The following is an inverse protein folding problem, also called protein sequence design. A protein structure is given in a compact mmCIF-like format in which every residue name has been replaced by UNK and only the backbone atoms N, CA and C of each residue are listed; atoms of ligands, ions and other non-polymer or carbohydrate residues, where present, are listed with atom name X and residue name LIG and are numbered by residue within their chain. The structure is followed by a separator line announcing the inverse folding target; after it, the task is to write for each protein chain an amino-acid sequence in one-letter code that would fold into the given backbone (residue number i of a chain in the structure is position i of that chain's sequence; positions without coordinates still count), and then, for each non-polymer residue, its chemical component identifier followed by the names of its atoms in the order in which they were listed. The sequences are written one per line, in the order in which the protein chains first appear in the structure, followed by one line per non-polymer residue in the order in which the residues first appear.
data_IF_944997385554
#
_entry.id   IF_944997385554
#
_cell.length_a   1.000
_cell.length_b   1.000
_cell.length_c   1.000
_cell.angle_alpha   90.00
_cell.angle_beta   90.00
_cell.angle_gamma   90.00
#
_symmetry.space_group_name_H-M   'P 1'
#
loop_
_entity.id
_entity.type
_entity.pdbx_description
1 polymer ?
#
# COMPACT_ATOMS: atom_id res chain seq x y z
N UNK A 1 -73.35 20.10 50.83
CA UNK A 1 -73.27 18.95 50.59
C UNK A 1 -72.12 18.51 51.20
N UNK A 2 -72.34 17.17 52.18
CA UNK A 2 -71.62 16.72 52.58
C UNK A 2 -70.89 14.75 52.27
N UNK A 3 -70.43 13.80 53.02
CA UNK A 3 -69.44 13.59 52.43
C UNK A 3 -69.18 11.78 51.99
N UNK A 4 -68.46 11.09 52.07
CA UNK A 4 -68.51 9.65 52.13
C UNK A 4 -66.74 9.87 52.82
N UNK A 5 -66.67 9.13 54.61
CA UNK A 5 -66.43 9.09 55.17
C UNK A 5 -65.73 7.04 54.70
N UNK A 6 -65.33 6.29 55.21
CA UNK A 6 -63.70 6.12 56.26
C UNK A 6 -63.38 5.06 56.39
N UNK A 7 -62.50 4.65 57.37
CA UNK A 7 -61.66 3.62 57.14
C UNK A 7 -60.14 3.48 56.97
N UNK A 8 -58.97 3.34 57.43
CA UNK A 8 -58.44 3.73 58.61
C UNK A 8 -57.36 2.43 58.93
N UNK A 9 -56.17 2.83 59.39
CA UNK A 9 -55.06 2.35 59.94
C UNK A 9 -53.73 2.51 59.71
N UNK A 10 -53.83 2.95 61.20
CA UNK A 10 -52.64 3.48 61.92
C UNK A 10 -51.73 2.53 62.51
N UNK A 11 -50.04 3.24 61.62
CA UNK A 11 -48.95 2.84 62.28
C UNK A 11 -47.58 3.97 62.16
N UNK A 12 -46.88 4.19 63.14
CA UNK A 12 -45.89 4.75 63.58
C UNK A 12 -44.75 4.39 63.27
N UNK A 13 -43.51 5.39 62.56
CA UNK A 13 -41.99 5.00 62.83
C UNK A 13 -41.78 6.27 62.41
N UNK A 14 -41.02 7.44 63.10
CA UNK A 14 -40.07 8.54 61.85
C UNK A 14 -38.84 7.65 61.89
N UNK A 15 -38.21 8.25 61.20
CA UNK A 15 -36.85 8.69 61.24
C UNK A 15 -36.31 9.34 59.92
N UNK A 16 -36.14 10.49 59.88
CA UNK A 16 -35.46 11.21 58.79
C UNK A 16 -33.63 11.08 59.17
N UNK A 17 -33.16 10.60 57.74
CA UNK A 17 -32.10 11.15 57.58
C UNK A 17 -32.05 11.81 56.04
N UNK A 18 -32.20 12.47 55.72
CA UNK A 18 -31.13 13.68 54.55
C UNK A 18 -29.69 13.33 54.31
N UNK A 19 -29.07 12.75 53.34
CA UNK A 19 -27.72 12.83 53.34
C UNK A 19 -27.93 13.35 51.43
N UNK A 20 -27.37 14.23 50.68
CA UNK A 20 -27.43 14.53 49.82
C UNK A 20 -27.03 13.85 48.62
N UNK A 21 -26.75 14.24 47.51
CA UNK A 21 -26.64 14.41 46.18
C UNK A 21 -24.59 13.96 46.11
N UNK A 22 -24.48 13.09 45.85
CA UNK A 22 -23.14 12.90 45.27
C UNK A 22 -23.02 12.07 43.69
N UNK A 23 -22.90 13.45 43.03
CA UNK A 23 -22.52 13.08 41.23
C UNK A 23 -20.99 12.86 41.42
N UNK A 24 -20.71 11.73 41.19
CA UNK A 24 -19.01 11.75 40.56
C UNK A 24 -19.07 10.17 40.42
N UNK A 25 -19.20 9.85 39.59
CA UNK A 25 -18.36 8.26 39.00
C UNK A 25 -18.81 8.14 37.58
N UNK A 26 -17.84 9.01 36.85
CA UNK A 26 -17.27 8.86 35.22
C UNK A 26 -17.21 7.16 35.45
N UNK A 27 -18.35 6.08 35.08
CA UNK A 27 -17.67 5.11 34.72
C UNK A 27 -16.69 5.38 33.35
N UNK A 28 -15.77 5.18 32.92
CA UNK A 28 -14.44 5.36 32.14
C UNK A 28 -14.70 4.46 31.09
N UNK A 29 -15.74 5.27 29.91
CA UNK A 29 -15.85 4.11 28.93
C UNK A 29 -14.43 3.93 27.98
N UNK A 30 -14.58 2.72 28.33
CA UNK A 30 -13.33 1.84 27.60
C UNK A 30 -13.42 2.04 26.58
N UNK A 31 -12.11 2.23 26.32
CA UNK A 31 -12.23 2.75 24.50
C UNK A 31 -12.21 1.44 23.88
N UNK A 32 -13.57 1.28 23.04
CA UNK A 32 -13.40 0.83 21.40
C UNK A 32 -12.13 0.35 20.98
N UNK A 33 -11.55 -0.41 21.11
CA UNK A 33 -10.46 -0.94 21.10
C UNK A 33 -10.93 -1.61 19.72
N UNK A 34 -10.71 -0.93 18.23
CA UNK A 34 -10.57 -1.60 16.87
C UNK A 34 -11.05 -2.75 16.81
N UNK A 35 -11.93 -3.39 16.62
CA UNK A 35 -12.07 -4.83 16.56
C UNK A 35 -11.43 -5.73 15.94
N UNK A 36 -10.24 -6.07 16.32
CA UNK A 36 -9.68 -6.92 15.49
C UNK A 36 -9.53 -8.65 15.97
N UNK A 37 -10.46 -8.51 17.17
CA UNK A 37 -10.93 -9.43 18.04
C UNK A 37 -11.95 -10.61 16.83
N UNK A 38 -12.81 -9.64 16.57
CA UNK A 38 -14.04 -9.96 15.88
C UNK A 38 -13.64 -11.02 14.07
N UNK A 39 -12.27 -11.60 13.97
CA UNK A 39 -12.21 -12.50 13.22
C UNK A 39 -11.83 -13.70 13.51
N UNK A 40 -11.45 -13.87 14.79
CA UNK A 40 -11.07 -15.15 15.77
C UNK A 40 -12.41 -15.36 16.50
N UNK A 41 -13.78 -15.20 16.54
CA UNK A 41 -14.48 -15.16 17.16
C UNK A 41 -15.21 -16.80 16.62
N UNK A 42 -14.33 -17.73 16.78
CA UNK A 42 -14.88 -19.15 16.97
C UNK A 42 -15.58 -19.62 18.38
N UNK A 43 -17.10 -19.64 18.33
CA UNK A 43 -17.98 -19.75 19.31
C UNK A 43 -16.95 -21.04 20.75
N UNK A 44 -16.31 -20.92 21.54
CA UNK A 44 -16.08 -21.66 22.52
C UNK A 44 -16.90 -22.19 23.64
N UNK A 45 -17.86 -22.44 23.30
CA UNK A 45 -18.74 -22.78 24.38
C UNK A 45 -19.25 -24.20 24.24
N UNK A 46 -18.90 -25.50 23.60
CA UNK A 46 -19.24 -26.67 23.00
C UNK A 46 -18.31 -27.65 23.09
N UNK A 47 -16.57 -27.45 23.67
CA UNK A 47 -15.81 -28.26 23.71
C UNK A 47 -14.89 -28.36 25.18
N UNK A 48 -15.98 -28.01 26.24
CA UNK A 48 -15.60 -28.60 27.62
C UNK A 48 -16.30 -30.08 28.28
N UNK A 49 -16.07 -31.10 27.88
CA UNK A 49 -16.42 -32.44 28.10
C UNK A 49 -15.19 -33.14 27.78
N UNK A 50 -14.67 -33.58 29.52
CA UNK A 50 -14.42 -34.40 29.71
C UNK A 50 -12.74 -34.78 28.65
N UNK A 51 -11.50 -35.04 29.25
CA UNK A 51 -10.99 -35.53 29.45
C UNK A 51 -9.74 -35.49 30.35
N UNK A 52 -9.42 -36.35 31.68
CA UNK A 52 -8.48 -36.34 32.72
C UNK A 52 -7.76 -37.03 32.52
N UNK A 53 -6.56 -36.84 32.62
CA UNK A 53 -5.37 -37.30 33.24
C UNK A 53 -5.19 -38.69 31.93
N UNK A 54 -3.72 -38.28 31.30
CA UNK A 54 -2.62 -39.41 31.13
C UNK A 54 -1.49 -38.81 31.45
N UNK A 55 -0.65 -39.14 32.66
CA UNK A 55 0.69 -39.00 32.90
C UNK A 55 1.62 -39.73 31.95
N UNK A 56 2.66 -38.78 31.27
CA UNK A 56 3.32 -39.53 30.69
C UNK A 56 4.81 -39.12 31.38
N UNK A 57 5.50 -40.43 31.72
CA UNK A 57 6.82 -40.95 32.29
C UNK A 57 8.00 -40.49 31.11
N UNK A 58 8.52 -39.63 31.75
CA UNK A 58 9.58 -39.04 30.73
C UNK A 58 11.33 -39.95 31.13
N UNK A 59 11.31 -41.20 29.99
CA UNK A 59 12.85 -42.14 30.35
C UNK A 59 13.43 -40.76 29.23
N UNK A 60 14.67 -40.80 30.23
CA UNK A 60 15.72 -39.92 30.04
C UNK A 60 16.90 -40.43 29.07
N UNK A 61 17.58 -41.01 28.22
CA UNK A 61 18.50 -41.82 27.56
C UNK A 61 19.53 -40.54 27.17
N UNK A 62 20.59 -40.94 27.65
CA UNK A 62 22.05 -39.94 27.03
C UNK A 62 22.53 -40.40 26.31
N UNK A 63 22.50 -39.64 24.89
CA UNK A 63 23.51 -40.37 23.69
C UNK A 63 24.45 -38.97 23.30
N UNK A 64 25.49 -39.67 24.06
CA UNK A 64 26.75 -38.65 23.45
C UNK A 64 27.28 -38.93 22.07
N UNK A 65 26.59 -38.58 21.08
CA UNK A 65 26.55 -38.38 20.01
C UNK A 65 27.55 -37.07 19.00
N UNK A 66 28.99 -37.49 18.90
CA UNK A 66 30.08 -36.93 18.18
C UNK A 66 29.51 -35.52 16.92
N UNK A 67 28.74 -34.43 17.06
CA UNK A 67 28.20 -33.78 16.34
C UNK A 67 28.99 -32.88 14.93
N UNK A 68 29.72 -34.01 14.66
CA UNK A 68 30.28 -33.66 13.10
C UNK A 68 28.84 -32.47 12.43
N UNK A 69 29.34 -30.97 12.61
CA UNK A 69 28.70 -29.91 12.03
C UNK A 69 27.67 -29.92 10.70
N UNK A 70 26.70 -30.39 10.00
CA UNK A 70 26.00 -30.77 9.36
C UNK A 70 26.62 -29.53 8.37
N UNK A 71 27.14 -29.96 7.14
CA UNK A 71 27.68 -29.45 6.34
C UNK A 71 25.95 -28.35 5.61
N UNK A 72 26.37 -27.00 6.36
CA UNK A 72 25.84 -25.78 5.69
C UNK A 72 24.93 -26.28 4.87
N UNK A 73 23.76 -26.35 4.65
CA UNK A 73 22.78 -26.45 3.83
C UNK A 73 22.65 -26.59 2.14
N UNK A 74 23.51 -27.78 1.74
CA UNK A 74 23.26 -28.47 0.88
C UNK A 74 21.85 -28.69 0.29
N UNK A 75 21.59 -27.62 -0.26
CA UNK A 75 20.07 -27.32 -1.14
C UNK A 75 19.92 -28.79 -1.75
N UNK A 76 19.25 -29.91 -1.74
CA UNK A 76 18.52 -30.69 -2.56
C UNK A 76 18.93 -30.55 -4.03
N UNK A 77 19.26 -30.43 -5.35
CA UNK A 77 19.21 -30.01 -6.81
C UNK A 77 18.18 -28.67 -6.58
N UNK A 78 18.99 -27.27 -6.76
CA UNK A 78 18.12 -26.34 -6.68
C UNK A 78 16.87 -26.37 -7.97
N UNK A 79 15.77 -26.45 -6.52
CA UNK A 79 14.14 -25.99 -7.29
C UNK A 79 13.99 -24.67 -7.97
N UNK A 80 15.28 -23.95 -7.80
CA UNK A 80 15.65 -22.41 -8.06
C UNK A 80 16.11 -22.55 -9.56
N UNK A 81 16.01 -21.67 -10.67
CA UNK A 81 16.35 -21.36 -11.76
C UNK A 81 17.67 -20.85 -11.40
N UNK A 82 19.14 -21.18 -12.41
CA UNK A 82 20.05 -20.75 -11.58
C UNK A 82 20.41 -19.30 -11.61
N UNK A 83 19.80 -18.39 -12.40
CA UNK A 83 20.09 -17.01 -12.37
C UNK A 83 19.67 -16.39 -10.88
N UNK A 84 18.72 -17.48 -10.42
CA UNK A 84 18.27 -17.40 -9.21
C UNK A 84 19.64 -17.42 -7.85
N UNK A 85 19.91 -18.39 -8.02
CA UNK A 85 21.01 -19.47 -7.35
C UNK A 85 21.94 -18.03 -7.56
N UNK A 86 22.62 -17.99 -8.50
CA UNK A 86 23.78 -16.87 -8.79
C UNK A 86 23.69 -15.31 -8.34
N UNK A 87 22.08 -14.90 -8.30
CA UNK A 87 21.89 -13.71 -8.17
C UNK A 87 22.00 -13.40 -6.18
N UNK A 88 21.18 -14.63 -5.25
CA UNK A 88 21.77 -15.17 -4.22
C UNK A 88 23.09 -14.86 -3.96
N UNK A 89 23.62 -15.46 -4.37
CA UNK A 89 25.62 -15.80 -4.19
C UNK A 89 25.95 -14.33 -4.35
N UNK A 90 25.56 -13.67 -5.60
CA UNK A 90 26.57 -12.65 -5.21
C UNK A 90 26.34 -11.36 -4.19
N UNK A 91 25.27 -12.10 -3.60
CA UNK A 91 24.82 -11.00 -1.99
C UNK A 91 25.61 -11.68 -1.01
N UNK A 92 25.65 -10.50 0.00
CA UNK A 92 26.25 -10.39 1.22
C UNK A 92 25.91 -11.45 2.38
N UNK A 93 26.29 -12.31 2.66
CA UNK A 93 25.68 -13.24 3.93
C UNK A 93 24.68 -12.47 4.67
N UNK A 94 23.35 -12.77 4.62
CA UNK A 94 22.65 -12.56 6.18
C UNK A 94 22.86 -13.00 7.10
N UNK A 95 23.48 -13.52 7.63
CA UNK A 95 24.20 -13.96 9.18
C UNK A 95 24.98 -13.11 9.71
N UNK A 96 25.51 -12.17 8.34
CA UNK A 96 26.88 -11.25 8.85
C UNK A 96 26.01 -9.76 9.75
N UNK A 97 26.40 -9.47 10.98
CA UNK A 97 25.60 -8.58 11.25
C UNK A 97 25.94 -7.30 11.29
N UNK A 98 27.26 -7.16 10.37
CA UNK A 98 28.15 -5.96 9.96
C UNK A 98 27.21 -5.00 8.53
N UNK A 99 26.38 -5.98 8.00
CA UNK A 99 25.44 -5.88 6.79
C UNK A 99 24.27 -4.85 6.92
N UNK A 100 23.81 -5.38 8.54
CA UNK A 100 22.54 -5.31 9.02
C UNK A 100 23.09 -3.69 9.73
N UNK A 101 23.71 -3.72 10.14
CA UNK A 101 24.60 -2.38 10.76
C UNK A 101 24.57 -1.51 9.54
N UNK A 102 25.34 -1.62 8.73
CA UNK A 102 25.68 -0.73 7.52
C UNK A 102 24.00 -0.32 6.76
N UNK A 103 23.17 -1.45 6.37
CA UNK A 103 21.64 -1.07 6.43
C UNK A 103 20.93 -0.16 7.52
N UNK A 104 20.76 -0.66 8.39
CA UNK A 104 20.49 0.17 9.34
C UNK A 104 20.87 1.78 9.86
N UNK A 105 22.14 2.13 9.38
CA UNK A 105 22.30 3.43 9.53
C UNK A 105 21.74 4.29 8.33
N UNK A 106 21.44 2.92 7.32
CA UNK A 106 20.72 4.38 6.34
C UNK A 106 19.20 4.44 6.40
N UNK A 107 18.20 5.64 6.15
CA UNK A 107 17.09 6.10 6.79
C UNK A 107 16.22 5.02 5.90
N UNK A 108 16.68 4.48 5.17
CA UNK A 108 15.71 3.45 4.08
C UNK A 108 15.92 1.93 4.62
N UNK A 109 17.44 1.79 4.82
CA UNK A 109 17.37 0.55 5.50
C UNK A 109 16.12 0.52 7.07
N UNK A 110 16.55 1.44 7.66
CA UNK A 110 15.32 1.85 8.92
C UNK A 110 14.13 1.40 8.46
N UNK A 111 13.18 1.72 7.60
CA UNK A 111 12.16 1.52 7.02
C UNK A 111 11.36 0.09 6.76
N UNK A 112 12.50 -0.41 6.12
CA UNK A 112 12.82 -1.72 5.37
C UNK A 112 13.00 -2.83 6.97
N UNK A 113 13.89 -2.36 7.79
CA UNK A 113 13.84 -3.26 9.16
C UNK A 113 12.88 -3.30 9.53
N UNK A 114 12.16 -1.88 9.64
CA UNK A 114 10.92 -2.01 10.75
C UNK A 114 9.59 -2.57 9.82
N UNK A 115 9.78 -2.63 8.09
CA UNK A 115 8.61 -3.25 7.81
C UNK A 115 8.91 -4.79 7.97
N UNK A 116 10.02 -5.36 8.05
CA UNK A 116 10.45 -7.14 8.44
C UNK A 116 9.62 -7.02 9.42
N UNK A 117 10.24 -6.59 10.57
CA UNK A 117 9.90 -6.60 12.51
C UNK A 117 8.37 -6.84 12.32
N UNK A 118 7.97 -5.53 11.77
CA UNK A 118 6.06 -5.06 11.44
C UNK A 118 5.32 -6.60 11.24
N UNK A 119 6.16 -6.91 10.18
CA UNK A 119 5.20 -8.56 9.94
C UNK A 119 5.51 -9.56 10.00
N UNK A 120 6.77 -9.36 10.87
CA UNK A 120 7.26 -10.89 11.59
C UNK A 120 6.25 -10.92 12.50
N UNK A 121 6.23 -9.70 13.30
CA UNK A 121 5.16 -9.32 14.81
C UNK A 121 3.98 -9.95 14.49
N UNK A 122 3.12 -9.25 13.34
CA UNK A 122 2.30 -9.89 13.03
C UNK A 122 1.69 -11.29 12.52
N UNK A 123 3.02 -12.22 12.39
CA UNK A 123 2.93 -13.57 11.99
C UNK A 123 2.93 -14.59 13.24
N UNK A 124 3.61 -14.21 14.00
CA UNK A 124 4.02 -14.51 15.60
C UNK A 124 2.38 -14.20 16.45
N UNK A 125 1.97 -13.34 16.55
CA UNK A 125 0.64 -13.05 16.86
C UNK A 125 -0.14 -14.10 16.06
N UNK A 126 -0.14 -14.14 15.08
CA UNK A 126 -1.12 -14.48 14.22
C UNK A 126 -0.86 -16.47 15.35
N UNK A 127 0.28 -16.90 15.16
CA UNK A 127 1.08 -18.01 15.22
C UNK A 127 0.63 -18.12 17.04
N UNK A 128 0.90 -17.42 18.06
CA UNK A 128 0.89 -17.83 18.77
C UNK A 128 -0.39 -17.26 19.45
N UNK A 129 -1.82 -16.74 18.46
CA UNK A 129 -3.53 -17.23 18.68
C UNK A 129 -3.88 -18.55 18.32
N UNK A 130 -2.73 -19.17 17.22
CA UNK A 130 -3.52 -20.19 16.56
C UNK A 130 -2.59 -21.55 16.65
N UNK A 131 -2.08 -21.79 18.19
CA UNK A 131 -1.62 -22.86 18.49
C UNK A 131 -2.53 -23.49 19.18
N UNK A 132 -2.90 -24.60 19.46
CA UNK A 132 -4.03 -25.03 19.59
C UNK A 132 -4.42 -25.57 21.40
N UNK A 133 -3.06 -25.29 21.79
CA UNK A 133 -2.49 -25.49 23.13
C UNK A 133 -2.54 -24.05 23.70
N UNK A 134 -2.77 -22.86 23.78
CA UNK A 134 -2.67 -21.46 24.02
C UNK A 134 -2.98 -21.19 24.94
N UNK A 135 -1.39 -21.16 26.42
CA UNK A 135 -1.98 -21.38 27.66
C UNK A 135 -2.37 -19.59 27.83
N UNK A 136 -3.10 -19.09 28.88
CA UNK A 136 -2.76 -17.49 29.05
C UNK A 136 -1.68 -16.65 29.10
N UNK A 137 -0.36 -17.22 28.66
CA UNK A 137 1.06 -16.84 28.70
C UNK A 137 1.12 -16.52 27.24
N UNK A 138 0.89 -17.38 26.26
CA UNK A 138 0.18 -17.51 25.00
C UNK A 138 -0.71 -16.18 24.06
N UNK A 139 -1.44 -15.93 24.99
CA UNK A 139 -2.14 -15.07 24.73
C UNK A 139 -2.01 -13.30 25.11
N UNK A 140 -1.30 -13.71 25.98
CA UNK A 140 -0.29 -12.23 26.86
C UNK A 140 0.54 -11.78 25.81
N UNK A 141 1.62 -12.69 25.20
CA UNK A 141 2.58 -12.57 24.55
C UNK A 141 1.72 -11.74 23.04
N UNK A 142 1.01 -12.98 22.58
CA UNK A 142 0.06 -12.50 20.94
C UNK A 142 -0.61 -11.17 20.95
N UNK A 143 -0.94 -10.26 22.24
CA UNK A 143 -0.97 -8.91 22.54
C UNK A 143 -0.22 -8.36 22.32
N UNK A 144 1.15 -8.87 22.91
CA UNK A 144 2.36 -7.78 22.94
C UNK A 144 2.83 -7.73 21.45
N UNK A 145 2.78 -8.70 20.58
CA UNK A 145 2.72 -8.67 19.08
C UNK A 145 2.47 -7.44 18.46
N UNK A 146 0.89 -7.65 18.83
CA UNK A 146 -0.03 -7.03 18.01
C UNK A 146 0.38 -5.50 18.28
N UNK A 147 0.58 -5.16 19.76
CA UNK A 147 0.88 -3.60 20.19
C UNK A 147 2.43 -3.49 19.07
N UNK A 148 3.17 -4.46 19.34
CA UNK A 148 4.30 -3.75 18.35
C UNK A 148 4.03 -3.85 16.95
N UNK A 149 3.18 -4.77 16.51
CA UNK A 149 2.86 -4.62 14.84
C UNK A 149 2.25 -3.38 14.65
N UNK A 150 1.29 -2.86 15.67
CA UNK A 150 0.88 -1.07 15.67
C UNK A 150 1.64 0.07 15.77
N UNK A 151 2.46 -0.40 16.21
CA UNK A 151 3.40 0.52 17.04
C UNK A 151 4.75 1.15 15.67
N UNK A 152 5.06 0.02 15.46
CA UNK A 152 6.01 -0.19 14.02
C UNK A 152 5.53 0.31 12.50
N UNK A 153 4.49 0.11 12.82
CA UNK A 153 3.22 0.59 11.64
C UNK A 153 2.78 2.28 11.50
N UNK A 154 2.83 2.84 13.00
CA UNK A 154 3.28 4.16 13.25
C UNK A 154 4.58 5.20 12.98
N UNK A 155 5.72 4.33 13.66
CA UNK A 155 6.93 4.55 13.45
C UNK A 155 7.48 4.46 11.90
N UNK A 156 7.09 3.34 10.67
CA UNK A 156 7.06 4.06 9.54
C UNK A 156 6.21 4.86 9.17
N UNK A 157 4.71 5.25 9.41
CA UNK A 157 4.74 6.58 8.72
C UNK A 157 5.09 8.10 9.29
N UNK A 158 5.74 7.81 10.72
CA UNK A 158 6.73 8.82 10.95
C UNK A 158 7.95 8.59 9.85
N UNK A 159 8.81 8.11 9.77
CA UNK A 159 9.67 7.63 8.85
C UNK A 159 9.50 7.99 7.46
N UNK A 160 7.99 8.33 6.96
CA UNK A 160 7.55 8.74 5.94
C UNK A 160 7.42 9.58 5.57
N UNK A 161 6.98 10.25 6.52
CA UNK A 161 6.74 11.98 6.77
C UNK A 161 7.81 12.51 5.78
N UNK A 162 7.29 13.77 5.33
CA UNK A 162 8.20 14.55 4.20
C UNK A 162 9.10 13.26 2.80
N UNK A 163 8.35 12.69 2.52
CA UNK A 163 8.86 11.61 1.63
C UNK A 163 8.13 12.36 0.25
N UNK A 164 6.63 12.77 0.47
CA UNK A 164 6.07 13.16 -0.51
C UNK A 164 6.84 14.13 -0.54
N UNK A 165 7.39 15.35 -0.25
CA UNK A 165 8.24 16.38 -0.58
C UNK A 165 9.55 16.09 -1.35
N UNK A 166 10.26 14.97 -0.62
CA UNK A 166 11.29 14.57 -2.01
C UNK A 166 10.77 14.15 -3.44
N UNK A 167 9.50 13.97 -3.11
CA UNK A 167 9.15 13.25 -4.29
C UNK A 167 8.27 14.24 -5.42
N UNK A 168 7.55 15.03 -5.06
CA UNK A 168 7.44 16.41 -5.29
C UNK A 168 8.60 17.02 -6.35
N UNK A 169 9.76 17.01 -5.43
CA UNK A 169 11.06 17.70 -5.87
C UNK A 169 11.53 17.00 -7.19
N UNK A 170 11.55 15.61 -7.06
CA UNK A 170 11.62 14.92 -8.17
C UNK A 170 11.29 15.26 -9.40
N UNK A 171 9.76 14.76 -9.17
CA UNK A 171 9.04 15.20 -10.41
C UNK A 171 9.27 16.43 -10.77
N UNK A 172 9.38 17.69 -10.37
CA UNK A 172 10.16 18.80 -10.29
C UNK A 172 11.69 18.96 -11.31
N UNK A 173 12.36 18.02 -10.22
CA UNK A 173 13.67 18.16 -11.34
C UNK A 173 13.64 17.16 -12.58
N UNK A 174 12.48 16.36 -12.76
CA UNK A 174 12.48 15.86 -14.68
C UNK A 174 11.66 16.52 -15.26
N UNK A 175 11.44 18.05 -14.95
CA UNK A 175 10.89 19.09 -15.77
C UNK A 175 8.99 18.90 -16.39
N UNK A 176 8.64 17.62 -15.83
CA UNK A 176 7.38 17.44 -15.70
C UNK A 176 6.13 18.48 -15.31
N UNK A 177 6.37 19.22 -14.34
CA UNK A 177 5.92 20.44 -14.56
C UNK A 177 5.64 21.37 -14.95
N UNK A 178 7.34 21.85 -16.20
CA UNK A 178 7.47 22.81 -17.37
C UNK A 178 6.82 21.92 -18.18
N UNK A 179 6.51 20.75 -18.64
CA UNK A 179 5.75 19.95 -20.05
C UNK A 179 4.27 20.66 -19.50
N UNK A 180 3.96 20.02 -18.16
CA UNK A 180 2.18 20.73 -17.72
C UNK A 180 1.64 21.77 -18.43
N UNK A 181 2.97 22.36 -17.27
CA UNK A 181 2.85 23.89 -17.81
C UNK A 181 2.44 24.56 -19.04
N UNK A 182 3.54 23.70 -19.86
CA UNK A 182 3.55 24.23 -21.44
C UNK A 182 2.49 23.70 -21.90
N UNK A 183 1.87 22.36 -21.59
CA UNK A 183 0.59 22.12 -22.11
C UNK A 183 -0.75 23.04 -22.13
N UNK A 184 -0.85 23.48 -20.86
CA UNK A 184 -1.94 24.18 -20.13
C UNK A 184 -2.10 25.36 -21.06
N UNK A 185 -0.91 25.97 -21.32
CA UNK A 185 -0.61 27.36 -21.82
C UNK A 185 -0.63 27.18 -23.26
N UNK A 186 -0.61 25.87 -24.11
CA UNK A 186 -1.36 25.63 -25.19
C UNK A 186 -2.76 25.32 -25.26
N UNK A 187 -3.26 24.75 -24.55
CA UNK A 187 -4.79 24.16 -24.36
C UNK A 187 -5.54 25.99 -24.20
N UNK A 188 -4.62 26.94 -22.91
CA UNK A 188 -5.60 28.15 -23.10
C UNK A 188 -5.25 29.06 -24.19
N UNK A 189 -4.08 28.64 -25.43
CA UNK A 189 -3.80 29.88 -26.27
C UNK A 189 -5.14 29.32 -27.49
N UNK A 190 -5.15 28.29 -27.51
CA UNK A 190 -5.80 27.34 -28.21
C UNK A 190 -7.34 28.08 -28.22
N UNK A 191 -7.83 27.54 -26.82
CA UNK A 191 -9.30 28.00 -26.33
C UNK A 191 -9.19 29.47 -26.75
N UNK A 192 -8.42 30.43 -26.38
CA UNK A 192 -8.32 31.91 -26.55
C UNK A 192 -8.45 32.46 -28.37
N UNK A 193 -7.99 31.41 -29.17
CA UNK A 193 -7.81 31.62 -30.45
C UNK A 193 -9.11 31.07 -31.42
N UNK A 194 -10.22 30.11 -30.64
CA UNK A 194 -10.98 29.75 -30.74
C UNK A 194 -12.29 30.70 -30.79
N UNK A 195 -12.21 31.49 -29.52
CA UNK A 195 -13.04 32.77 -29.29
C UNK A 195 -13.38 33.66 -30.01
N UNK A 196 -11.91 33.91 -30.44
CA UNK A 196 -12.02 35.12 -31.75
C UNK A 196 -12.25 34.93 -32.82
N UNK A 197 -11.83 33.70 -33.83
CA UNK A 197 -12.51 33.20 -34.82
C UNK A 197 -14.17 32.76 -34.90
N UNK A 198 -14.68 32.48 -33.70
CA UNK A 198 -16.20 32.43 -33.51
C UNK A 198 -17.01 33.88 -33.40
N UNK A 199 -16.30 35.10 -33.18
CA UNK A 199 -16.84 36.20 -32.79
C UNK A 199 -17.26 37.04 -34.51
N UNK A 200 -16.37 36.79 -35.54
CA UNK A 200 -16.51 37.18 -36.98
C UNK A 200 -17.49 36.56 -37.70
N UNK A 201 -17.95 35.60 -37.73
CA UNK A 201 -18.68 34.76 -38.49
C UNK A 201 -20.20 35.54 -37.99
N UNK A 202 -20.97 35.72 -37.14
CA UNK A 202 -22.06 36.19 -36.53
C UNK A 202 -22.90 37.60 -36.92
N UNK A 203 -22.24 38.48 -37.54
CA UNK A 203 -22.70 39.80 -37.88
C UNK A 203 -23.36 40.17 -39.17
N UNK A 204 -23.90 38.92 -39.61
CA UNK A 204 -24.89 39.10 -40.53
C UNK A 204 -26.21 38.45 -40.75
N UNK A 205 -27.00 38.00 -39.77
CA UNK A 205 -28.24 38.23 -40.19
C UNK A 205 -29.14 38.31 -38.88
N UNK A 206 -30.06 38.76 -39.35
CA UNK A 206 -31.84 38.75 -38.80
C UNK A 206 -31.76 39.51 -37.64
N UNK A 207 -31.63 40.97 -37.59
CA UNK A 207 -32.60 41.96 -37.00
C UNK A 207 -33.88 41.27 -37.55
N UNK A 208 -34.92 40.79 -36.84
CA UNK A 208 -36.43 41.18 -36.52
C UNK A 208 -37.22 39.90 -36.49
N UNK A 209 -37.37 40.44 -34.73
CA UNK A 209 -38.60 40.08 -34.00
C UNK A 209 -38.55 40.17 -32.58
N UNK A 210 -39.20 41.63 -32.26
CA UNK A 210 -40.05 41.61 -31.43
C UNK A 210 -40.70 40.88 -30.25
N UNK A 211 -40.15 41.32 -28.84
CA UNK A 211 -40.92 42.59 -28.17
C UNK A 211 -41.72 41.52 -27.40
N UNK A 212 -42.24 42.10 -26.21
CA UNK A 212 -43.33 41.25 -25.04
C UNK A 212 -43.08 40.17 -24.93
N UNK A 213 -42.13 40.55 -23.47
CA UNK A 213 -43.30 40.23 -22.28
C UNK A 213 -42.79 40.60 -20.69
N UNK A 214 -43.15 41.56 -20.09
CA UNK A 214 -42.96 42.40 -18.67
C UNK A 214 -43.88 42.05 -17.03
N UNK A 215 -43.03 40.96 -16.84
CA UNK A 215 -43.89 40.71 -15.65
C UNK A 215 -42.85 40.81 -14.49
N UNK A 216 -43.20 41.58 -13.55
CA UNK A 216 -42.63 42.14 -11.99
C UNK A 216 -42.91 41.54 -10.84
N UNK A 217 -41.96 40.79 -10.30
CA UNK A 217 -41.58 40.73 -8.68
C UNK A 217 -41.80 39.14 -8.41
N UNK A 218 -40.64 38.69 -8.17
CA UNK A 218 -40.15 37.29 -7.20
C UNK A 218 -39.04 37.81 -6.32
N UNK A 219 -39.41 38.07 -4.59
CA UNK A 219 -38.32 38.46 -3.93
C UNK A 219 -37.40 37.62 -3.39
N UNK A 220 -36.24 38.17 -2.99
CA UNK A 220 -34.62 37.20 -3.00
C UNK A 220 -34.95 36.58 -1.70
N UNK A 221 -35.15 35.01 -1.96
CA UNK A 221 -35.32 34.10 -0.69
C UNK A 221 -33.85 33.95 -0.37
N UNK A 222 -33.61 34.87 0.61
CA UNK A 222 -31.97 34.61 1.91
C UNK A 222 -32.20 33.68 2.67
N UNK A 223 -32.06 32.50 2.22
CA UNK A 223 -32.08 31.23 3.04
C UNK A 223 -30.85 30.32 2.60
N UNK A 224 -29.64 30.11 2.43
CA UNK A 224 -29.34 28.92 1.93
C UNK A 224 -27.75 29.28 2.11
N UNK A 225 -27.56 29.79 3.19
CA UNK A 225 -25.59 29.59 3.76
C UNK A 225 -25.51 29.10 4.54
N UNK A 226 -25.56 27.34 4.79
CA UNK A 226 -25.48 26.14 5.66
C UNK A 226 -25.59 24.98 4.57
N UNK A 227 -25.64 24.74 3.05
CA UNK A 227 -25.66 23.80 2.35
C UNK A 227 -23.76 23.88 1.50
N UNK A 228 -22.70 24.08 1.86
CA UNK A 228 -21.78 23.90 0.87
C UNK A 228 -21.19 23.19 1.13
N UNK A 229 -21.55 21.90 1.83
CA UNK A 229 -20.43 20.81 1.88
C UNK A 229 -21.15 19.75 0.22
N UNK A 230 -22.50 19.63 0.54
CA UNK A 230 -22.69 18.82 -0.29
C UNK A 230 -22.71 19.11 -2.11
N UNK A 231 -22.80 20.65 -2.16
CA UNK A 231 -22.80 20.90 -3.41
C UNK A 231 -20.90 21.05 -3.91
N UNK A 232 -19.99 21.20 -2.82
CA UNK A 232 -18.99 21.21 -2.84
C UNK A 232 -18.28 19.80 -3.04
N UNK A 233 -18.56 18.68 -2.65
CA UNK A 233 -18.68 17.36 -2.51
C UNK A 233 -18.97 16.46 -4.01
N UNK A 234 -20.68 16.80 -4.24
CA UNK A 234 -20.72 16.49 -5.50
C UNK A 234 -19.86 16.76 -7.03
N UNK A 235 -19.78 18.52 -6.45
CA UNK A 235 -18.92 19.40 -7.48
C UNK A 235 -17.48 18.29 -7.60
N UNK A 236 -16.47 18.30 -6.55
CA UNK A 236 -15.34 17.69 -6.77
C UNK A 236 -15.35 16.12 -7.40
N UNK A 237 -16.51 15.68 -6.50
CA UNK A 237 -16.76 13.65 -7.35
C UNK A 237 -16.99 13.96 -8.45
N UNK A 238 -17.40 14.84 -9.42
CA UNK A 238 -18.09 14.93 -10.53
C UNK A 238 -16.96 15.32 -11.32
N UNK A 239 -16.02 16.64 -10.72
CA UNK A 239 -14.85 17.21 -11.57
C UNK A 239 -13.30 16.28 -11.65
N UNK A 240 -13.85 15.06 -10.20
CA UNK A 240 -12.82 13.91 -10.39
C UNK A 240 -12.82 13.08 -11.31
N UNK A 241 -14.08 12.54 -11.34
CA UNK A 241 -14.67 11.23 -11.48
C UNK A 241 -14.30 12.43 -13.50
N UNK A 242 -14.75 13.45 -13.79
CA UNK A 242 -14.63 13.94 -14.94
C UNK A 242 -12.90 14.30 -15.86
N UNK A 243 -11.99 14.50 -14.54
CA UNK A 243 -10.87 15.10 -14.99
C UNK A 243 -9.83 13.37 -14.71
N UNK A 244 -10.29 11.76 -14.06
CA UNK A 244 -9.85 10.87 -14.43
C UNK A 244 -10.51 10.50 -15.91
N UNK A 245 -11.40 10.46 -16.24
CA UNK A 245 -12.04 9.92 -17.88
C UNK A 245 -11.29 11.03 -18.44
N UNK A 246 -11.11 12.51 -18.58
CA UNK A 246 -10.37 13.11 -19.79
C UNK A 246 -9.03 12.81 -19.51
N UNK A 247 -8.13 12.95 -18.32
CA UNK A 247 -6.99 11.73 -18.44
C UNK A 247 -6.79 10.52 -19.13
N UNK A 248 -7.58 9.84 -18.91
CA UNK A 248 -8.09 8.54 -19.11
C UNK A 248 -8.29 8.69 -20.82
N UNK A 249 -9.07 9.70 -21.27
CA UNK A 249 -9.56 10.15 -22.57
C UNK A 249 -7.77 10.67 -23.63
N UNK A 250 -7.71 11.25 -23.07
CA UNK A 250 -6.57 12.32 -23.51
C UNK A 250 -5.13 11.55 -23.94
N UNK A 251 -4.84 10.63 -22.66
CA UNK A 251 -3.21 9.80 -22.56
C UNK A 251 -3.92 8.87 -23.16
N UNK A 252 -5.10 8.26 -23.83
CA UNK A 252 -5.66 7.43 -24.34
C UNK A 252 -5.49 7.89 -26.35
N UNK A 253 -5.67 8.99 -26.41
CA UNK A 253 -6.35 9.62 -27.89
C UNK A 253 -5.06 10.11 -28.48
N UNK A 254 -4.01 10.59 -27.61
CA UNK A 254 -2.84 11.55 -28.26
C UNK A 254 -1.79 10.67 -28.32
N UNK A 255 -2.01 9.41 -27.41
CA UNK A 255 -0.83 8.35 -27.23
C UNK A 255 -0.76 7.53 -28.72
N UNK A 256 -2.27 7.35 -28.93
CA UNK A 256 -2.26 6.47 -30.79
C UNK A 256 -1.85 6.95 -31.76
N UNK A 257 -2.65 8.17 -31.55
CA UNK A 257 -2.27 9.37 -33.26
C UNK A 257 -0.35 9.61 -33.23
N UNK A 258 0.46 10.05 -32.37
CA UNK A 258 1.67 11.24 -32.59
C UNK A 258 2.84 10.76 -32.82
N UNK A 259 3.22 9.05 -32.65
CA UNK A 259 4.46 8.88 -32.89
C UNK A 259 4.84 7.57 -34.04
N UNK A 260 5.65 7.56 -34.82
CA UNK A 260 5.97 7.06 -36.19
C UNK A 260 7.11 5.66 -35.49
N UNK A 261 6.65 4.45 -35.95
CA UNK A 261 7.24 3.09 -35.56
C UNK A 261 8.87 3.24 -36.18
N UNK A 262 9.70 4.22 -35.32
CA UNK A 262 11.31 3.64 -35.32
C UNK A 262 11.79 3.28 -34.22
N UNK A 263 12.49 1.45 -34.83
CA UNK A 263 12.61 0.72 -33.13
C UNK A 263 13.83 1.17 -32.37
N UNK A 264 14.43 2.09 -32.94
CA UNK A 264 15.63 2.49 -31.87
C UNK A 264 15.74 3.63 -31.10
N UNK A 265 14.98 4.63 -31.32
CA UNK A 265 14.33 5.39 -30.78
C UNK A 265 12.94 5.56 -29.87
N UNK A 266 12.52 4.33 -29.64
CA UNK A 266 11.30 3.87 -28.92
C UNK A 266 11.82 3.95 -27.28
N UNK A 267 12.19 5.15 -26.85
CA UNK A 267 12.19 5.64 -25.55
C UNK A 267 11.48 4.57 -24.56
N UNK A 268 11.76 4.36 -23.75
CA UNK A 268 10.82 3.26 -23.55
C UNK A 268 9.38 3.86 -23.08
N UNK A 269 8.84 3.84 -23.77
CA UNK A 269 7.26 4.70 -23.49
C UNK A 269 6.45 4.12 -21.87
N UNK A 270 6.48 2.83 -22.29
CA UNK A 270 5.95 1.68 -21.56
C UNK A 270 6.71 2.38 -19.95
N UNK A 271 7.54 2.52 -20.01
CA UNK A 271 8.05 2.31 -18.51
C UNK A 271 7.87 3.99 -18.09
N UNK A 272 8.48 4.97 -18.65
CA UNK A 272 7.89 6.34 -18.68
C UNK A 272 6.57 6.37 -18.02
N UNK A 273 5.20 6.22 -18.59
CA UNK A 273 4.11 5.90 -18.25
C UNK A 273 3.62 5.42 -17.03
N UNK A 274 4.09 4.25 -17.17
CA UNK A 274 4.37 3.06 -16.33
C UNK A 274 4.84 3.89 -14.65
N UNK A 275 5.78 4.46 -14.90
CA UNK A 275 6.88 5.04 -13.73
C UNK A 275 5.80 6.35 -13.52
N UNK A 276 5.32 6.98 -13.98
CA UNK A 276 4.86 7.98 -13.91
C UNK A 276 3.06 8.12 -13.15
N UNK A 277 2.40 7.05 -13.85
CA UNK A 277 1.04 5.99 -13.15
C UNK A 277 1.26 5.65 -12.00
N UNK A 278 2.62 5.14 -11.34
CA UNK A 278 3.10 4.33 -10.13
C UNK A 278 2.89 5.67 -9.50
N UNK A 279 4.12 6.28 -9.81
CA UNK A 279 4.04 8.01 -8.82
C UNK A 279 2.88 8.66 -8.19
N UNK A 280 2.33 8.62 -9.66
CA UNK A 280 0.83 9.54 -9.04
C UNK A 280 -0.13 8.44 -8.06
N UNK A 281 0.13 7.44 -8.30
CA UNK A 281 -0.71 6.49 -7.09
C UNK A 281 0.03 6.57 -5.49
N UNK A 282 1.29 6.33 -6.07
CA UNK A 282 2.33 6.43 -4.47
C UNK A 282 2.21 8.29 -3.71
N UNK A 283 2.19 8.98 -4.84
CA UNK A 283 1.41 10.22 -4.73
C UNK A 283 0.16 10.83 -3.57
N UNK A 284 -0.83 9.62 -4.69
CA UNK A 284 -2.02 9.64 -3.77
C UNK A 284 -1.85 8.94 -2.70
N UNK A 285 -1.03 7.87 -2.16
CA UNK A 285 -1.42 7.31 -0.87
C UNK A 285 -0.48 8.02 0.16
N UNK A 286 0.93 8.92 -0.12
CA UNK A 286 1.40 9.82 0.87
C UNK A 286 0.98 10.54 1.33
N UNK A 287 -0.45 11.44 0.34
CA UNK A 287 -1.05 12.41 0.57
C UNK A 287 -2.03 11.94 1.84
N UNK A 288 -3.08 10.62 1.42
CA UNK A 288 -3.64 10.10 2.21
C UNK A 288 -3.36 9.84 3.22
N UNK A 289 -1.79 9.28 4.03
CA UNK A 289 -1.39 8.71 4.88
C UNK A 289 -1.02 10.03 5.71
N UNK A 290 0.13 11.06 5.43
CA UNK A 290 -0.18 12.26 6.08
C UNK A 290 -1.74 12.94 6.13
N UNK A 291 -2.64 12.61 5.10
CA UNK A 291 -4.09 13.32 6.18
C UNK A 291 -4.12 12.51 7.28
N UNK A 292 -4.18 11.33 7.39
CA UNK A 292 -4.98 10.19 8.32
C UNK A 292 -3.55 10.73 9.62
N UNK A 293 -2.41 10.69 9.12
CA UNK A 293 -1.79 10.82 10.38
C UNK A 293 -1.94 12.26 11.03
N UNK A 294 -2.56 13.42 10.06
CA UNK A 294 -2.73 15.03 10.72
C UNK A 294 -4.21 15.26 11.50
N UNK A 295 -5.15 13.95 10.79
CA UNK A 295 -6.35 14.00 11.52
C UNK A 295 -6.10 12.97 12.90
N UNK A 296 -5.20 11.61 12.68
CA UNK A 296 -5.13 11.24 14.09
C UNK A 296 -4.81 11.78 15.43
N UNK A 297 -3.73 13.25 14.73
CA UNK A 297 -3.21 14.07 15.81
C UNK A 297 -4.29 15.18 16.35
N UNK A 298 -5.40 15.22 15.80
CA UNK A 298 -5.93 16.14 16.40
C UNK A 298 -5.83 17.87 15.55
N UNK A 299 -5.09 17.18 14.53
CA UNK A 299 -4.19 19.20 14.39
C UNK A 299 -5.73 19.57 13.35
N UNK A 300 -6.04 18.67 12.40
CA UNK A 300 -7.21 19.18 12.03
C UNK A 300 -8.80 19.15 12.24
N UNK A 301 -8.91 19.25 14.37
CA UNK A 301 -10.09 19.30 14.53
C UNK A 301 -10.45 20.58 14.78
N UNK A 302 -11.97 20.39 14.66
CA UNK A 302 -12.89 21.70 14.66
C UNK A 302 -13.29 22.02 16.59
N UNK A 303 -12.60 22.92 17.22
CA UNK A 303 -12.91 22.61 18.84
C UNK A 303 -13.86 23.65 18.75
N UNK A 304 -14.74 23.80 17.99
CA UNK A 304 -16.00 24.90 18.32
C UNK A 304 -17.14 23.44 18.60
N UNK A 305 -16.58 22.77 18.05
CA UNK A 305 -17.60 21.22 18.32
C UNK A 305 -17.86 20.86 19.61
N UNK A 306 -18.86 20.38 20.08
CA UNK A 306 -18.79 19.49 21.29
C UNK A 306 -17.85 18.11 20.95
N UNK A 307 -17.20 17.61 21.85
CA UNK A 307 -15.94 16.51 21.88
C UNK A 307 -16.77 15.09 21.37
N UNK A 308 -18.23 15.08 21.85
CA UNK A 308 -18.22 13.43 20.75
C UNK A 308 -18.40 13.60 19.22
N UNK A 309 -19.31 15.15 19.15
CA UNK A 309 -19.25 15.34 17.35
C UNK A 309 -17.95 15.31 16.55
N UNK A 310 -16.73 16.17 17.72
CA UNK A 310 -15.42 16.24 16.64
C UNK A 310 -14.96 14.76 16.82
N UNK A 311 -14.77 13.79 18.01
CA UNK A 311 -14.47 12.67 17.86
C UNK A 311 -15.27 11.37 16.62
N UNK A 312 -16.36 11.75 16.57
CA UNK A 312 -16.87 10.97 15.63
C UNK A 312 -16.76 11.42 14.03
N UNK A 313 -16.63 13.08 13.81
CA UNK A 313 -15.83 13.61 12.80
C UNK A 313 -14.30 13.04 12.67
N UNK A 314 -14.19 12.90 13.26
CA UNK A 314 -12.55 12.51 13.04
C UNK A 314 -12.35 11.11 12.89
N UNK A 315 -13.09 10.34 13.87
CA UNK A 315 -13.30 8.64 12.94
C UNK A 315 -13.55 8.60 11.62
N UNK A 316 -14.89 9.47 11.51
CA UNK A 316 -15.28 9.23 9.78
C UNK A 316 -14.35 9.46 8.60
N UNK A 317 -13.07 10.95 8.88
CA UNK A 317 -12.31 11.24 8.09
C UNK A 317 -11.05 10.14 8.21
N UNK A 318 -11.03 9.68 9.19
CA UNK A 318 -9.48 9.01 9.74
C UNK A 318 -9.68 7.06 8.36
N UNK A 319 -11.04 7.13 8.88
CA UNK A 319 -11.73 6.13 7.77
C UNK A 319 -11.59 6.31 6.31
N UNK A 320 -12.19 7.61 5.73
CA UNK A 320 -12.46 7.75 4.82
C UNK A 320 -11.05 7.99 4.14
N UNK A 321 -9.91 8.54 4.64
CA UNK A 321 -8.88 8.87 4.42
C UNK A 321 -8.00 7.58 4.54
N UNK A 322 -8.24 6.61 4.96
CA UNK A 322 -7.39 5.25 5.14
C UNK A 322 -8.12 4.63 3.71
N UNK A 323 -9.27 4.38 3.72
CA UNK A 323 -9.90 3.76 2.43
C UNK A 323 -9.37 4.22 1.03
N UNK A 324 -9.09 5.37 0.75
CA UNK A 324 -8.80 6.16 -0.48
C UNK A 324 -7.06 6.54 -0.35
N UNK A 325 -6.42 6.32 0.75
CA UNK A 325 -5.46 5.65 0.74
C UNK A 325 -4.85 4.63 0.04
N UNK A 326 -5.73 3.98 0.30
CA UNK A 326 -4.93 2.15 0.67
C UNK A 326 -6.07 1.85 -1.44
N UNK A 327 -6.38 2.83 -1.94
CA UNK A 327 -7.20 2.60 -3.45
C UNK A 327 -5.61 3.34 -3.83
N UNK A 328 -5.31 4.61 -3.75
CA UNK A 328 -4.40 5.02 -4.49
C UNK A 328 -3.30 3.86 -4.35
N UNK A 329 -2.64 3.57 -3.30
CA UNK A 329 -1.68 2.49 -3.25
C UNK A 329 -1.81 1.37 -3.85
N UNK A 330 -2.91 0.69 -3.94
CA UNK A 330 -3.41 -0.70 -4.41
C UNK A 330 -3.16 -0.19 -6.32
N UNK A 331 -3.78 0.65 -6.56
CA UNK A 331 -3.60 0.90 -7.96
C UNK A 331 -2.32 1.14 -8.36
N UNK A 332 -1.45 1.92 -7.48
CA UNK A 332 -0.03 1.67 -8.09
C UNK A 332 0.95 0.55 -8.46
N UNK A 333 0.62 -0.55 -7.13
CA UNK A 333 0.60 -1.74 -7.04
C UNK A 333 0.89 -2.41 -8.05
N UNK A 334 -0.58 -2.39 -8.45
CA UNK A 334 -1.28 -3.10 -10.42
C UNK A 334 -0.57 -2.29 -11.39
N UNK A 335 -0.12 -0.86 -10.92
CA UNK A 335 0.39 -0.46 -12.37
C UNK A 335 2.30 -0.77 -12.14
N UNK A 336 2.75 -0.63 -11.09
CA UNK A 336 3.73 -1.56 -11.23
C UNK A 336 4.25 -2.84 -11.46
N UNK A 337 2.81 -3.47 -10.73
CA UNK A 337 3.29 -5.00 -11.25
C UNK A 337 3.24 -5.32 -12.96
N UNK A 338 2.06 -4.47 -13.10
CA UNK A 338 2.01 -4.64 -14.93
C UNK A 338 3.32 -4.55 -15.52
N UNK A 339 3.88 -3.08 -15.22
CA UNK A 339 5.66 -2.34 -15.25
C UNK A 339 6.83 -3.28 -15.66
N UNK A 340 6.65 -3.91 -14.66
CA UNK A 340 7.84 -4.85 -14.12
C UNK A 340 7.75 -6.23 -14.29
N UNK A 341 6.39 -6.82 -14.73
CA UNK A 341 6.02 -7.78 -15.46
C UNK A 341 6.62 -7.73 -16.86
N UNK A 342 6.11 -6.46 -17.72
CA UNK A 342 6.69 -6.29 -18.90
C UNK A 342 7.92 -6.39 -19.24
N UNK A 343 8.41 -5.67 -18.12
CA UNK A 343 9.97 -5.63 -18.27
C UNK A 343 10.66 -6.84 -18.43
N UNK A 344 10.62 -7.63 -17.25
CA UNK A 344 11.09 -9.01 -17.63
C UNK A 344 10.54 -9.82 -19.02
N UNK A 345 9.42 -9.81 -18.95
CA UNK A 345 9.19 -10.36 -20.37
C UNK A 345 10.25 -10.23 -21.75
N UNK A 346 10.23 -8.44 -21.60
CA UNK A 346 11.01 -7.93 -22.88
C UNK A 346 12.74 -8.46 -22.90
N UNK A 347 13.00 -8.36 -21.62
CA UNK A 347 14.19 -8.96 -20.90
C UNK A 347 14.24 -10.25 -21.62
N UNK A 348 13.40 -11.26 -21.41
CA UNK A 348 13.85 -12.57 -21.53
C UNK A 348 13.34 -12.93 -22.98
N UNK A 349 12.70 -11.81 -23.78
CA UNK A 349 12.66 -12.22 -25.26
C UNK A 349 14.10 -11.49 -25.96
N UNK A 350 14.67 -10.78 -25.65
CA UNK A 350 16.15 -9.80 -25.89
C UNK A 350 16.74 -10.87 -25.53
N UNK A 351 17.04 -11.77 -24.61
CA UNK A 351 17.70 -12.32 -24.06
C UNK A 351 18.31 -14.14 -24.87
N UNK A 352 16.55 -14.23 -25.21
CA UNK A 352 16.65 -15.12 -26.11
C UNK A 352 17.26 -15.36 -27.94
N UNK A 353 16.99 -13.71 -28.51
CA UNK A 353 17.69 -13.20 -29.40
C UNK A 353 18.52 -13.51 -29.98
N UNK A 354 19.44 -12.88 -28.44
CA UNK A 354 20.73 -12.58 -28.90
C UNK A 354 21.41 -13.95 -28.33
N UNK A 355 20.73 -14.81 -27.09
CA UNK A 355 21.51 -16.22 -27.17
C UNK A 355 21.53 -17.22 -28.90
N UNK A 356 20.20 -17.09 -29.56
CA UNK A 356 20.44 -17.31 -31.36
C UNK A 356 21.41 -17.28 -31.96
N UNK A 357 21.96 -15.61 -31.58
CA UNK A 357 22.70 -15.43 -32.58
C UNK A 357 24.02 -15.43 -32.25
N UNK A 358 24.47 -15.18 -31.29
CA UNK A 358 25.77 -15.89 -30.80
C UNK A 358 26.50 -17.55 -31.22
N UNK A 359 25.47 -18.39 -30.99
CA UNK A 359 25.39 -19.78 -31.59
C UNK A 359 25.74 -19.94 -32.74
N UNK A 360 25.46 -18.92 -34.23
CA UNK A 360 25.52 -19.04 -35.39
C UNK A 360 27.24 -18.56 -35.74
N UNK A 361 27.39 -17.60 -35.27
CA UNK A 361 28.55 -17.23 -35.61
C UNK A 361 29.97 -18.11 -35.38
N UNK A 362 29.83 -18.99 -34.26
CA UNK A 362 30.75 -19.79 -34.01
C UNK A 362 31.16 -20.85 -34.56
N UNK A 363 30.00 -21.38 -35.14
CA UNK A 363 30.36 -22.55 -36.45
C UNK A 363 31.16 -22.57 -37.45
N UNK A 364 31.10 -20.89 -38.16
CA UNK A 364 31.58 -20.38 -39.36
C UNK A 364 32.66 -20.04 -39.64
N UNK A 365 33.79 -20.02 -38.43
CA UNK A 365 35.34 -19.64 -38.65
C UNK A 365 35.88 -20.56 -37.83
N UNK A 366 36.36 -21.09 -38.07
CA UNK A 366 37.45 -22.36 -38.02
C UNK A 366 38.68 -21.97 -38.70
N UNK A 367 39.01 -20.47 -38.74
CA UNK A 367 40.26 -20.17 -39.58
C UNK A 367 41.34 -20.31 -37.64
N UNK A 368 42.53 -20.39 -38.14
CA UNK A 368 43.44 -21.07 -36.99
C UNK A 368 43.47 -19.35 -35.95
N UNK A 369 42.88 -19.54 -34.87
CA UNK A 369 43.13 -17.72 -34.10
C UNK A 369 44.58 -18.76 -33.67
N UNK A 370 45.31 -17.73 -33.23
CA UNK A 370 46.38 -17.55 -32.21
C UNK A 370 46.11 -17.76 -31.04
N UNK A 371 47.13 -18.28 -30.33
CA UNK A 371 46.51 -19.24 -28.47
C UNK A 371 46.60 -17.63 -27.50
N UNK A 372 46.87 -16.83 -28.39
CA UNK A 372 46.57 -15.54 -26.73
C UNK A 372 45.22 -14.90 -26.81
N UNK A 373 44.43 -14.64 -28.38
CA UNK A 373 43.55 -13.79 -28.40
C UNK A 373 42.15 -14.83 -27.60
N UNK A 374 42.28 -16.00 -27.26
CA UNK A 374 41.27 -16.41 -26.75
C UNK A 374 40.86 -16.61 -24.71
N UNK A 375 42.01 -16.33 -24.11
CA UNK A 375 41.44 -16.02 -23.14
C UNK A 375 40.56 -14.65 -22.74
N UNK A 376 40.68 -14.00 -23.42
CA UNK A 376 40.10 -12.55 -23.04
C UNK A 376 38.82 -12.83 -23.46
N UNK A 377 38.14 -13.45 -25.12
CA UNK A 377 36.95 -13.53 -25.11
C UNK A 377 36.48 -14.62 -24.01
N UNK A 378 36.52 -15.50 -23.69
CA UNK A 378 36.33 -16.48 -22.83
C UNK A 378 35.78 -15.58 -21.33
N UNK A 379 36.63 -14.78 -21.04
CA UNK A 379 36.64 -13.94 -19.86
C UNK A 379 35.39 -12.67 -20.18
N UNK A 380 35.45 -12.12 -21.56
CA UNK A 380 34.13 -11.29 -21.87
C UNK A 380 33.21 -12.09 -21.82
N UNK A 381 32.92 -13.47 -22.38
CA UNK A 381 31.61 -14.08 -22.20
C UNK A 381 30.84 -14.20 -21.13
N UNK A 382 31.98 -15.24 -20.20
CA UNK A 382 31.75 -15.00 -18.71
C UNK A 382 31.19 -13.73 -18.05
N UNK A 383 31.75 -12.76 -18.30
CA UNK A 383 31.41 -11.63 -17.47
C UNK A 383 29.65 -10.86 -17.76
N UNK A 384 29.86 -10.96 -19.64
CA UNK A 384 28.65 -10.74 -19.99
C UNK A 384 27.44 -11.90 -19.71
N UNK A 385 27.58 -12.98 -19.21
CA UNK A 385 26.45 -14.15 -18.89
C UNK A 385 26.69 -13.69 -17.44
N UNK A 386 27.09 -13.19 -16.39
CA UNK A 386 27.07 -13.28 -14.98
C UNK A 386 26.41 -11.71 -15.23
N UNK A 387 26.17 -10.65 -15.65
CA UNK A 387 25.85 -9.40 -15.79
C UNK A 387 24.61 -9.69 -15.92
N UNK A 388 24.46 -10.09 -17.17
CA UNK A 388 22.53 -10.82 -17.38
C UNK A 388 21.79 -11.27 -16.48
N UNK A 389 22.46 -12.65 -16.28
CA UNK A 389 21.51 -13.12 -14.70
C UNK A 389 21.78 -12.30 -13.49
N UNK A 390 22.22 -11.42 -13.35
CA UNK A 390 22.19 -10.53 -12.24
C UNK A 390 21.21 -9.52 -12.59
N UNK A 391 20.76 -8.96 -13.73
CA UNK A 391 20.34 -8.53 -14.27
C UNK A 391 18.80 -9.18 -14.31
N UNK A 392 18.26 -10.53 -14.64
CA UNK A 392 17.57 -11.06 -15.15
C UNK A 392 17.11 -11.56 -13.39
N UNK A 393 17.91 -11.59 -12.15
CA UNK A 393 17.35 -11.49 -10.83
C UNK A 393 17.05 -10.38 -10.75
N UNK A 394 17.61 -9.11 -10.71
CA UNK A 394 16.91 -7.96 -10.03
C UNK A 394 15.05 -7.57 -10.70
N UNK A 395 15.33 -8.22 -11.93
CA UNK A 395 13.80 -7.84 -12.52
C UNK A 395 12.90 -8.99 -11.96
N UNK A 396 13.40 -10.27 -12.29
CA UNK A 396 12.26 -11.37 -11.18
C UNK A 396 12.12 -11.04 -9.47
N UNK A 397 13.29 -10.18 -8.83
CA UNK A 397 12.83 -9.99 -7.51
C UNK A 397 12.14 -8.62 -7.41
N UNK A 398 11.79 -7.50 -8.48
CA UNK A 398 10.66 -6.96 -8.91
C UNK A 398 9.65 -7.23 -9.04
N UNK A 399 9.45 -8.28 -9.66
CA UNK A 399 8.21 -9.14 -10.24
C UNK A 399 7.67 -9.80 -9.41
N UNK A 400 8.60 -10.34 -8.55
CA UNK A 400 7.85 -10.97 -7.24
C UNK A 400 7.56 -10.27 -6.21
N UNK A 401 8.07 -9.17 -6.15
CA UNK A 401 7.45 -8.07 -4.54
C UNK A 401 6.53 -7.50 -5.08
N UNK A 402 6.17 -7.29 -6.90
CA UNK A 402 5.02 -6.65 -7.03
C UNK A 402 3.71 -7.09 -6.79
N UNK A 403 4.14 -8.87 -7.00
CA UNK A 403 2.83 -9.95 -7.15
C UNK A 403 2.62 -10.02 -5.22
N UNK A 404 3.47 -9.66 -4.78
CA UNK A 404 2.92 -9.84 -3.51
C UNK A 404 2.40 -8.72 -2.71
N UNK A 405 2.58 -7.49 -3.13
CA UNK A 405 2.26 -6.29 -2.55
C UNK A 405 0.62 -6.21 -3.09
N UNK A 406 0.52 -6.64 -4.59
CA UNK A 406 -0.83 -6.75 -5.00
C UNK A 406 -1.28 -8.00 -3.58
N UNK A 407 -1.41 -8.68 -3.28
CA UNK A 407 -2.01 -10.06 -3.20
C UNK A 407 -2.51 -9.24 -1.27
N UNK A 408 -1.30 -8.15 -0.98
CA UNK A 408 -0.95 -7.87 0.18
C UNK A 408 -2.37 -6.76 0.16
N UNK A 409 -2.25 -5.88 -0.73
CA UNK A 409 -3.15 -4.91 -0.83
C UNK A 409 -4.56 -4.67 -0.95
N UNK A 410 -5.15 -6.07 -1.90
CA UNK A 410 -6.28 -6.50 -2.05
C UNK A 410 -7.24 -7.01 -1.18
N UNK A 411 -6.52 -7.01 0.27
CA UNK A 411 -7.49 -7.32 1.51
C UNK A 411 -7.59 -6.23 2.24
N UNK A 412 -6.88 -4.84 1.75
CA UNK A 412 -7.48 -3.55 2.34
C UNK A 412 -8.57 -3.57 2.51
N UNK A 413 -8.91 -2.38 3.84
CA UNK A 413 -10.41 -1.73 3.51
C UNK A 413 -10.35 -0.68 2.86
N UNK A 414 -11.31 -0.79 1.87
CA UNK A 414 -11.52 -0.15 0.63
C UNK A 414 -11.33 -0.92 -1.23
N UNK A 415 -10.92 -1.83 -0.50
CA UNK A 415 -10.16 -2.70 -2.01
C UNK A 415 -11.19 -3.81 -2.38
N UNK A 416 -10.97 -4.70 -0.62
CA UNK A 416 -11.76 -5.67 -0.37
C UNK A 416 -11.96 -6.73 -1.35
N UNK A 417 -10.94 -7.19 -2.56
CA UNK A 417 -11.03 -7.88 -3.48
C UNK A 417 -11.72 -9.12 -3.27
N UNK A 418 -10.77 -9.33 -2.42
CA UNK A 418 -11.30 -11.20 -1.94
C UNK A 418 -12.45 -11.42 -1.73
N UNK A 419 -13.18 -10.37 -0.68
CA UNK A 419 -14.17 -10.34 0.16
C UNK A 419 -15.24 -10.04 -1.17
N UNK A 420 -14.95 -9.05 -2.09
CA UNK A 420 -15.75 -9.21 -3.38
C UNK A 420 -16.03 -10.20 -4.01
N UNK A 421 -15.20 -10.93 -4.61
CA UNK A 421 -14.89 -12.22 -5.54
C UNK A 421 -15.27 -13.32 -4.71
N UNK A 422 -15.18 -13.67 -3.57
CA UNK A 422 -15.15 -14.99 -2.90
C UNK A 422 -15.98 -14.80 -1.67
N UNK A 423 -16.35 -13.86 -1.44
CA UNK A 423 -17.21 -13.35 -0.25
C UNK A 423 -16.59 -13.39 0.97
N UNK A 424 -15.26 -14.07 1.24
CA UNK A 424 -14.74 -13.91 2.45
C UNK A 424 -13.04 -13.41 2.19
N UNK A 425 -12.63 -12.44 3.32
CA UNK A 425 -11.29 -12.13 2.98
C UNK A 425 -10.11 -13.10 3.20
N UNK A 426 -8.57 -12.52 2.46
CA UNK A 426 -7.32 -13.42 2.79
C UNK A 426 -7.46 -13.95 3.96
N UNK A 427 -6.52 -15.34 3.90
CA UNK A 427 -6.34 -16.03 5.39
C UNK A 427 -4.91 -14.74 5.95
N UNK A 428 -5.02 -14.89 7.16
CA UNK A 428 -4.01 -13.93 7.46
C UNK A 428 -3.03 -14.55 7.24
N UNK A 429 -2.51 -15.50 7.77
CA UNK A 429 -1.09 -16.37 7.02
C UNK A 429 -0.70 -15.85 5.89
N UNK A 430 -1.27 -16.07 4.86
CA UNK A 430 -0.97 -15.65 3.04
C UNK A 430 -0.68 -14.13 3.17
N UNK A 431 -1.39 -13.34 4.04
CA UNK A 431 -0.97 -12.06 3.57
C UNK A 431 0.03 -11.51 4.55
N UNK A 432 0.18 -12.34 5.78
CA UNK A 432 1.54 -11.94 6.13
C UNK A 432 2.48 -12.63 5.77
N UNK A 433 2.91 -13.33 4.78
CA UNK A 433 3.49 -14.19 4.73
C UNK A 433 3.93 -13.42 3.21
N UNK A 434 2.79 -12.90 2.09
CA UNK A 434 3.53 -12.18 0.98
C UNK A 434 3.81 -10.94 1.78
N UNK A 435 3.28 -10.57 2.77
CA UNK A 435 3.99 -9.52 3.72
C UNK A 435 5.81 -9.29 3.93
N UNK A 436 6.21 -10.27 4.41
CA UNK A 436 7.48 -10.79 4.53
C UNK A 436 8.49 -10.66 3.38
N UNK A 437 7.41 -11.20 2.42
CA UNK A 437 8.46 -11.37 0.97
C UNK A 437 8.50 -10.03 0.24
N UNK A 438 7.49 -9.67 0.39
CA UNK A 438 7.46 -8.08 -0.46
C UNK A 438 8.81 -7.26 0.66
N UNK A 439 8.57 -7.37 1.79
CA UNK A 439 9.70 -6.59 2.77
C UNK A 439 11.33 -7.01 2.46
N UNK A 440 11.08 -8.67 2.98
CA UNK A 440 12.74 -9.33 2.22
C UNK A 440 12.84 -9.23 0.54
N UNK A 441 12.02 -9.27 -0.40
CA UNK A 441 12.91 -8.71 -1.25
C UNK A 441 13.29 -7.16 -1.87
N UNK A 442 12.40 -6.26 -1.33
CA UNK A 442 13.16 -5.05 -1.48
C UNK A 442 14.24 -4.76 -0.11
N UNK A 443 14.38 -5.44 0.94
CA UNK A 443 15.82 -5.51 2.29
C UNK A 443 17.04 -6.13 1.15
N UNK A 444 16.76 -7.50 0.26
CA UNK A 444 17.69 -8.00 -0.04
C UNK A 444 17.78 -6.77 -1.84
N UNK A 445 17.36 -6.59 -2.15
CA UNK A 445 17.54 -5.40 -3.51
C UNK A 445 18.60 -4.52 -2.81
N UNK A 446 18.46 -3.80 -1.83
CA UNK A 446 19.33 -3.23 -1.13
C UNK A 446 20.38 -3.59 -0.10
N UNK A 447 20.73 -4.94 0.11
CA UNK A 447 20.88 -5.16 1.09
C UNK A 447 22.39 -5.85 -0.07
N UNK A 448 24.41 -4.95 0.73
CA UNK A 448 25.38 -4.94 0.20
C UNK A 448 25.43 -6.38 -0.74
N UNK A 449 26.30 -5.87 -1.77
CA UNK A 449 26.85 -7.27 -2.70
C UNK A 449 27.98 -7.96 -1.52
N UNK A 450 28.13 -9.18 -1.94
CA UNK A 450 29.48 -9.75 -1.57
C UNK A 450 31.01 -9.45 -1.31
N UNK A 451 30.98 -8.64 -2.54
CA UNK A 451 32.23 -8.46 -3.03
C UNK A 451 32.63 -7.07 -2.82
N UNK A 452 32.25 -6.39 -2.05
CA UNK A 452 32.23 -4.51 -1.86
C UNK A 452 32.30 -4.62 -0.26
#
# INVERSE_FOLDING_TARGET
MPPQQQNTGICTGRECKNITRGANDEEECDDDEDHFEDSYSVPLEEMIGEEATRGIGVSRQHTNSLYEAPPAWSLAPSIFPSFVQSGLEGKASFTELKYWIALSLTLDGRDKITKVLQYASRLMAWWLVSSVHSSRISRAHARRFTSLYKSLGSSRKAFRLGRSINEIHKISSMGLFGLFYWHLKQQYLEDNRKSIVGHDKGGLREENAKENDSSPGKPPCVNSFLEPSRSLRAKFDANLVGFTRRIQSLLLSSFVAVFPSNEDTSVVWWKLIGSLLKTLGMLGYWLGDNANFLTSSGALDDYSLSDKSRLERRKNWLETTAKKANQFYFFATIVGLATNHYSYYRFGLKSAMLGRRGGQSEEGCSGKLEPGEDNDRVKHSEWTKQKEEEKQFSLFLAVLKSWMDVIVFSNNPGIDLHKKLRGRKNHEVIHCLCGLISAGTSLLSNFPDANK
#
